data_IF_579102161499
#
_entry.id   IF_579102161499
#
_cell.length_a   1.000
_cell.length_b   1.000
_cell.length_c   1.000
_cell.angle_alpha   90.00
_cell.angle_beta   90.00
_cell.angle_gamma   90.00
#
_symmetry.space_group_name_H-M   'P 1'
#
loop_
_entity.id
_entity.type
_entity.pdbx_description
1 polymer ?
#
# COMPACT_ATOMS: atom_id res chain seq x y z
N UNK A 1 14.55 19.99 -45.77
CA UNK A 1 13.12 20.74 -45.09
C UNK A 1 12.30 19.71 -45.59
N UNK A 2 12.68 18.39 -44.88
CA UNK A 2 11.29 17.61 -44.71
C UNK A 2 10.31 17.42 -43.97
N UNK A 3 8.86 18.39 -44.57
CA UNK A 3 7.61 18.79 -43.90
C UNK A 3 7.42 17.45 -43.70
N UNK A 4 7.08 16.98 -42.48
CA UNK A 4 6.74 15.79 -41.61
C UNK A 4 5.06 15.17 -42.39
N UNK A 5 4.36 14.51 -42.75
CA UNK A 5 3.18 14.40 -43.76
C UNK A 5 1.97 13.96 -42.26
N UNK A 6 0.96 15.03 -42.59
CA UNK A 6 -0.26 14.72 -41.47
C UNK A 6 0.04 13.01 -40.99
N UNK A 7 -0.27 12.00 -42.20
CA UNK A 7 -0.10 10.74 -42.01
C UNK A 7 0.78 10.60 -40.55
N UNK A 8 2.29 11.03 -40.83
CA UNK A 8 3.40 10.14 -40.10
C UNK A 8 2.91 11.08 -38.22
N UNK A 9 2.35 12.42 -38.90
CA UNK A 9 2.04 12.64 -36.77
C UNK A 9 0.86 11.87 -36.73
N UNK A 10 -0.28 11.80 -37.65
CA UNK A 10 -1.04 10.64 -36.98
C UNK A 10 -0.81 9.59 -36.36
N UNK A 11 0.01 8.82 -37.58
CA UNK A 11 0.31 7.19 -36.81
C UNK A 11 0.94 7.37 -35.65
N UNK A 12 1.90 8.60 -35.19
CA UNK A 12 2.94 8.13 -34.01
C UNK A 12 2.24 8.71 -32.71
N UNK A 13 0.90 9.28 -33.03
CA UNK A 13 -0.24 9.71 -31.63
C UNK A 13 -1.01 8.52 -31.05
N UNK A 14 -0.93 7.57 -32.26
CA UNK A 14 -2.11 6.59 -32.25
C UNK A 14 -1.45 5.04 -31.51
N UNK A 15 -0.25 5.33 -32.55
CA UNK A 15 0.90 4.08 -31.25
C UNK A 15 1.35 4.63 -30.10
N UNK A 16 1.63 5.55 -30.02
CA UNK A 16 1.64 6.63 -28.54
C UNK A 16 0.43 5.99 -27.63
N UNK A 17 -0.67 6.68 -28.29
CA UNK A 17 -2.22 6.12 -27.07
C UNK A 17 -2.08 4.23 -27.36
N UNK A 18 -2.14 3.66 -28.31
CA UNK A 18 -1.62 1.92 -27.99
C UNK A 18 -1.00 1.51 -27.11
N UNK A 19 0.50 2.57 -27.16
CA UNK A 19 1.16 2.10 -26.18
C UNK A 19 0.71 2.45 -24.21
N UNK A 20 0.18 3.89 -24.59
CA UNK A 20 0.09 3.81 -23.08
C UNK A 20 -1.42 2.94 -22.52
N UNK A 21 -1.97 2.74 -23.67
CA UNK A 21 -3.20 1.68 -23.70
C UNK A 21 -2.90 0.35 -23.10
N UNK A 22 -1.81 -0.01 -23.90
CA UNK A 22 -1.49 -1.37 -23.68
C UNK A 22 -0.06 -1.76 -22.51
N UNK A 23 0.41 -1.00 -22.41
CA UNK A 23 1.20 -0.23 -21.26
C UNK A 23 0.38 -0.07 -19.41
N UNK A 24 -0.42 0.49 -19.27
CA UNK A 24 -1.90 0.05 -18.42
C UNK A 24 -2.34 -0.90 -18.10
N UNK A 25 -2.07 -2.05 -18.71
CA UNK A 25 -2.74 -3.26 -19.16
C UNK A 25 -2.01 -4.28 -18.88
N UNK A 26 -0.91 -4.85 -18.69
CA UNK A 26 0.49 -5.89 -18.41
C UNK A 26 0.76 -5.74 -16.70
N UNK A 27 0.06 -5.66 -15.52
CA UNK A 27 0.14 -5.97 -14.31
C UNK A 27 -0.83 -6.88 -13.86
N UNK A 28 -0.78 -7.96 -14.46
CA UNK A 28 -0.40 -9.70 -13.48
C UNK A 28 -0.59 -10.76 -14.34
N UNK A 29 0.29 -10.77 -13.62
CA UNK A 29 0.85 -12.42 -13.19
C UNK A 29 2.78 -12.61 -13.07
N UNK A 30 2.48 -12.84 -11.32
CA UNK A 30 3.98 -13.94 -11.08
C UNK A 30 4.00 -12.86 -9.07
N UNK A 31 3.13 -13.20 -8.66
CA UNK A 31 3.66 -13.43 -7.17
C UNK A 31 3.66 -15.20 -6.61
N UNK A 32 4.81 -15.28 -6.55
CA UNK A 32 5.33 -16.54 -5.78
C UNK A 32 6.34 -16.58 -4.74
N UNK A 33 6.01 -16.34 -3.49
CA UNK A 33 7.08 -16.72 -2.14
C UNK A 33 8.07 -15.60 -1.66
N UNK A 34 7.81 -15.10 -0.52
CA UNK A 34 7.37 -15.57 0.76
C UNK A 34 6.85 -14.79 1.93
N UNK A 35 6.13 -14.94 2.47
CA UNK A 35 5.84 -14.69 3.76
C UNK A 35 4.97 -14.96 4.64
N UNK A 36 4.53 -16.63 4.76
CA UNK A 36 3.34 -17.03 5.38
C UNK A 36 2.88 -16.32 6.55
N UNK A 37 2.14 -15.28 6.63
CA UNK A 37 1.53 -15.71 7.61
C UNK A 37 0.20 -16.17 8.07
N UNK A 38 -0.05 -16.54 8.63
CA UNK A 38 -1.34 -17.49 9.23
C UNK A 38 -2.60 -16.80 8.45
N UNK A 39 -2.67 -16.95 7.45
CA UNK A 39 -4.47 -16.69 6.99
C UNK A 39 -5.19 -16.81 7.89
N UNK A 40 -5.93 -16.04 8.76
CA UNK A 40 -6.91 -16.76 9.82
C UNK A 40 -8.42 -15.76 8.95
N UNK A 41 -9.13 -16.32 8.07
CA UNK A 41 -10.39 -16.49 7.70
C UNK A 41 -11.52 -16.31 8.22
N UNK A 42 -11.34 -15.23 9.04
CA UNK A 42 -12.86 -15.39 10.06
C UNK A 42 -13.93 -14.58 9.43
N UNK A 43 -14.98 -14.61 9.37
CA UNK A 43 -16.01 -14.24 9.29
C UNK A 43 -17.04 -15.07 8.22
N UNK A 44 -18.72 -14.11 8.50
CA UNK A 44 -19.51 -14.63 7.71
C UNK A 44 -19.63 -14.07 6.06
N UNK A 45 -19.65 -13.80 5.11
CA UNK A 45 -19.68 -13.34 4.04
C UNK A 45 -20.65 -12.28 3.99
N UNK A 46 -20.50 -10.97 4.04
CA UNK A 46 -20.13 -10.09 3.07
C UNK A 46 -18.44 -9.57 3.35
N UNK A 47 -17.90 -9.66 4.64
CA UNK A 47 -16.49 -9.16 4.79
C UNK A 47 -15.57 -10.28 5.07
N UNK A 48 -14.26 -10.29 4.60
CA UNK A 48 -13.17 -10.75 4.96
C UNK A 48 -11.86 -10.16 4.99
N UNK A 49 -11.21 -10.46 5.86
CA UNK A 49 -10.48 -9.57 6.84
C UNK A 49 -8.91 -10.11 6.36
N UNK A 50 -8.55 -9.60 5.72
CA UNK A 50 -6.66 -9.94 5.48
C UNK A 50 -5.71 -9.96 6.15
N UNK A 51 -5.76 -8.91 6.70
CA UNK A 51 -4.91 -7.92 7.89
C UNK A 51 -5.76 -7.24 8.47
N UNK A 52 -5.63 -6.59 10.29
CA UNK A 52 -5.38 -5.86 10.84
C UNK A 52 -3.98 -5.20 11.48
N UNK A 53 -3.91 -4.42 11.36
CA UNK A 53 -2.83 -3.89 12.68
C UNK A 53 -2.53 -2.19 13.16
N UNK A 54 -2.18 -2.12 14.02
CA UNK A 54 -2.50 -0.78 14.69
C UNK A 54 -0.66 -0.23 13.88
N UNK A 55 -0.64 1.15 13.89
CA UNK A 55 0.42 1.82 13.43
C UNK A 55 0.54 3.36 14.49
N UNK A 56 2.24 3.85 14.51
CA UNK A 56 1.86 4.92 15.41
C UNK A 56 2.09 6.39 14.58
N UNK A 57 0.86 7.02 15.33
CA UNK A 57 0.89 8.37 14.09
C UNK A 57 1.51 9.95 14.96
N UNK A 58 1.28 9.79 16.80
CA UNK A 58 1.71 10.08 17.34
C UNK A 58 2.31 10.13 19.13
N UNK A 59 2.51 10.58 19.48
CA UNK A 59 2.66 10.17 21.36
C UNK A 59 1.20 10.63 21.57
N UNK A 60 0.11 10.99 21.23
CA UNK A 60 -1.19 11.30 21.47
C UNK A 60 -2.40 10.10 20.91
N UNK A 61 -1.36 9.89 19.95
CA UNK A 61 -2.68 8.99 19.13
C UNK A 61 -1.82 7.80 18.07
N UNK A 62 -2.37 6.67 18.03
CA UNK A 62 -2.62 5.39 17.46
C UNK A 62 -3.23 5.49 16.45
N UNK A 63 -2.71 4.85 15.00
CA UNK A 63 -3.74 4.26 14.11
C UNK A 63 -4.39 3.02 13.88
N UNK A 64 -5.13 2.37 13.45
CA UNK A 64 -5.73 1.28 13.34
C UNK A 64 -6.03 1.29 12.01
N UNK A 65 -5.57 0.30 11.49
CA UNK A 65 -5.93 -0.20 9.62
C UNK A 65 -6.09 -1.35 9.54
N UNK A 66 -7.02 -1.39 8.89
CA UNK A 66 -7.84 -2.97 8.49
C UNK A 66 -7.51 -3.05 6.68
N UNK A 67 -7.25 -3.96 6.54
CA UNK A 67 -7.27 -4.41 5.09
C UNK A 67 -7.58 -5.73 4.55
N UNK A 68 -8.90 -5.44 3.48
CA UNK A 68 -9.86 -6.86 3.24
C UNK A 68 -10.06 -6.74 2.42
N UNK A 69 -10.92 -7.44 2.02
CA UNK A 69 -12.38 -8.09 0.61
C UNK A 69 -13.20 -7.65 0.90
N UNK A 70 -14.16 -7.31 0.40
CA UNK A 70 -16.08 -6.99 0.50
C UNK A 70 -16.22 -6.76 -0.33
N UNK A 71 -17.65 -7.15 -0.43
CA UNK A 71 -18.56 -6.48 -1.65
C UNK A 71 -18.46 -4.87 -2.01
N UNK A 72 -18.64 -4.27 -2.54
CA UNK A 72 -18.35 -2.70 -2.68
C UNK A 72 -19.73 -2.30 -1.29
N UNK A 73 -18.76 -1.22 -0.32
CA UNK A 73 -18.95 -0.62 0.93
C UNK A 73 -19.22 0.55 0.01
N UNK A 74 -20.08 1.37 0.64
CA UNK A 74 -20.73 2.75 -0.39
C UNK A 74 -19.78 3.57 0.96
N UNK A 75 -19.22 4.87 0.79
CA UNK A 75 -18.40 5.35 2.04
C UNK A 75 -19.59 5.69 3.05
N UNK A 76 -20.83 5.81 3.01
CA UNK A 76 -21.22 6.25 4.23
C UNK A 76 -21.83 4.83 5.08
N UNK A 77 -21.34 3.39 4.35
CA UNK A 77 -21.63 2.03 5.22
C UNK A 77 -20.75 2.19 6.04
N UNK A 78 -21.60 1.86 7.47
CA UNK A 78 -20.89 2.78 8.82
C UNK A 78 -20.24 1.38 9.40
N UNK A 79 -18.90 1.30 9.54
CA UNK A 79 -18.15 0.01 10.44
C UNK A 79 -17.91 0.76 11.53
N UNK A 80 -17.92 0.20 13.00
CA UNK A 80 -17.37 0.19 14.35
C UNK A 80 -16.63 -0.96 14.65
N UNK A 81 -15.38 -0.02 15.39
CA UNK A 81 -14.03 -1.03 16.11
C UNK A 81 -14.71 -1.11 17.77
N UNK A 82 -14.50 -2.25 18.55
CA UNK A 82 -14.93 -2.32 19.48
C UNK A 82 -13.55 -2.34 20.08
N UNK A 83 -12.88 -1.64 21.04
CA UNK A 83 -11.91 -2.34 21.89
C UNK A 83 -12.33 -2.13 23.22
N UNK A 84 -12.09 -3.41 23.92
CA UNK A 84 -12.73 -2.98 25.19
C UNK A 84 -13.98 -2.33 26.01
N UNK A 85 -14.95 -2.02 24.97
CA UNK A 85 -16.21 -1.39 25.20
C UNK A 85 -16.00 0.02 24.86
N UNK A 86 -14.82 0.90 24.73
CA UNK A 86 -14.90 1.79 23.74
C UNK A 86 -14.83 1.67 22.20
N UNK A 87 -15.96 2.36 21.95
CA UNK A 87 -16.47 2.19 20.01
C UNK A 87 -15.69 3.17 19.45
N UNK A 88 -15.35 2.85 18.57
CA UNK A 88 -14.64 3.53 17.45
C UNK A 88 -15.38 3.74 15.55
N UNK A 89 -15.51 4.94 15.01
CA UNK A 89 -16.11 5.04 13.87
C UNK A 89 -15.04 4.53 12.73
N UNK A 90 -14.76 3.59 12.15
CA UNK A 90 -14.15 3.32 11.05
C UNK A 90 -14.52 4.12 9.69
N UNK A 91 -13.52 5.36 9.22
CA UNK A 91 -13.39 5.31 7.64
C UNK A 91 -13.19 4.32 6.60
N UNK A 92 -14.08 4.21 5.75
CA UNK A 92 -13.93 3.25 4.66
C UNK A 92 -13.44 4.33 3.14
N UNK A 93 -12.05 3.02 2.48
CA UNK A 93 -11.66 3.54 2.07
C UNK A 93 -11.46 2.44 0.97
N UNK A 94 -12.30 2.49 -0.16
CA UNK A 94 -12.17 1.17 -1.16
C UNK A 94 -11.17 1.79 -2.37
N UNK A 95 -10.34 0.85 -2.03
CA UNK A 95 -8.48 1.01 -2.59
C UNK A 95 -8.48 0.79 -4.51
N UNK A 96 -9.46 0.29 -4.86
CA UNK A 96 -9.45 0.10 -6.23
C UNK A 96 -10.63 1.31 -6.85
N UNK A 97 -11.04 1.99 -6.18
CA UNK A 97 -11.99 3.19 -6.82
C UNK A 97 -11.62 3.76 -7.89
N UNK A 98 -10.37 4.40 -7.85
CA UNK A 98 -10.04 5.18 -9.34
C UNK A 98 -9.19 3.93 -10.24
N UNK A 99 -8.96 3.06 -10.28
CA UNK A 99 -9.00 2.15 -11.39
C UNK A 99 -9.58 1.99 -12.68
N UNK A 100 -8.78 2.78 -13.68
CA UNK A 100 -9.07 2.31 -15.04
C UNK A 100 -9.65 1.13 -15.53
N UNK A 101 -10.92 0.83 -15.71
CA UNK A 101 -11.45 -0.80 -16.26
C UNK A 101 -11.85 -1.00 -15.08
N UNK A 102 -12.16 -0.85 -13.96
CA UNK A 102 -12.89 -1.43 -12.82
C UNK A 102 -14.33 -0.88 -13.16
N UNK A 103 -15.33 -1.90 -14.08
CA UNK A 103 -16.56 -1.41 -14.26
C UNK A 103 -17.44 -2.41 -13.46
N UNK A 104 -17.84 -2.13 -12.15
CA UNK A 104 -18.59 -3.12 -12.01
C UNK A 104 -18.28 -3.30 -10.04
N UNK A 105 -19.04 -4.11 -9.11
CA UNK A 105 -19.57 -3.94 -7.95
C UNK A 105 -19.27 -4.92 -7.36
N UNK A 106 -18.66 -6.06 -7.86
CA UNK A 106 -18.63 -7.93 -7.76
C UNK A 106 -17.86 -7.87 -6.17
N UNK A 107 -16.60 -7.73 -6.22
CA UNK A 107 -15.51 -8.29 -4.66
C UNK A 107 -14.26 -7.33 -5.55
N UNK A 108 -14.31 -6.21 -3.99
CA UNK A 108 -12.86 -5.01 -4.20
C UNK A 108 -12.08 -4.99 -2.66
N UNK A 109 -11.23 -4.67 -2.55
CA UNK A 109 -10.22 -4.81 -1.69
C UNK A 109 -10.15 -2.88 -1.07
N UNK A 110 -11.02 -3.03 0.28
CA UNK A 110 -11.00 -1.95 1.07
C UNK A 110 -10.08 -1.93 2.04
N UNK A 111 -10.11 -0.47 2.38
CA UNK A 111 -9.07 -0.07 4.12
C UNK A 111 -10.37 0.16 4.97
N UNK A 112 -10.41 -0.37 5.59
CA UNK A 112 -11.07 0.53 7.35
C UNK A 112 -9.59 1.23 7.93
N UNK A 113 -9.95 2.24 8.61
CA UNK A 113 -9.00 3.27 9.95
C UNK A 113 -9.72 3.69 10.43
N UNK A 114 -8.82 4.14 11.92
CA UNK A 114 -9.67 4.93 12.47
C UNK A 114 -7.99 5.60 13.24
N UNK A 115 -8.41 6.92 14.31
CA UNK A 115 -7.39 6.99 15.11
C UNK A 115 -8.25 6.90 16.38
N UNK A 116 -7.06 6.32 17.16
CA UNK A 116 -7.31 5.60 18.56
C UNK A 116 -6.01 6.38 19.65
N UNK A 117 -7.11 7.36 20.50
CA UNK A 117 -6.15 8.02 21.82
C UNK A 117 -4.80 6.47 22.21
N UNK A 118 -3.86 7.24 22.44
CA UNK A 118 -3.05 6.52 22.96
C UNK A 118 -2.98 5.90 24.47
N UNK A 119 -3.83 6.33 25.65
CA UNK A 119 -4.59 6.44 26.62
C UNK A 119 -5.11 4.80 26.59
N UNK A 120 -5.60 4.31 25.28
CA UNK A 120 -6.76 2.87 24.76
C UNK A 120 -5.64 2.01 25.08
N UNK A 121 -5.64 0.86 26.16
CA UNK A 121 -4.80 -0.27 25.95
C UNK A 121 -5.18 -1.54 24.70
N UNK A 122 -4.31 -1.74 23.72
CA UNK A 122 -4.40 -2.02 22.41
C UNK A 122 -4.31 -3.64 22.74
N UNK A 123 -5.97 -4.25 22.41
CA UNK A 123 -5.66 -5.77 22.47
C UNK A 123 -4.68 -6.76 20.90
N UNK A 124 -5.03 -8.13 21.16
CA UNK A 124 -4.52 -8.51 20.50
C UNK A 124 -5.47 -9.39 18.99
N UNK A 125 -7.02 -9.33 19.71
CA UNK A 125 -8.14 -9.47 18.71
C UNK A 125 -9.21 -7.85 18.91
N UNK A 126 -9.81 -7.33 17.83
CA UNK A 126 -10.87 -6.59 17.80
C UNK A 126 -11.87 -6.92 17.16
N UNK A 127 -12.65 -6.32 18.08
CA UNK A 127 -14.27 -6.44 17.74
C UNK A 127 -14.72 -5.63 16.45
N UNK A 128 -15.14 -5.83 15.09
CA UNK A 128 -15.32 -4.81 14.32
C UNK A 128 -17.30 -5.70 14.10
N UNK A 129 -17.74 -4.33 14.19
CA UNK A 129 -19.65 -4.24 14.19
C UNK A 129 -19.84 -3.61 12.82
N UNK A 130 -20.40 -4.24 12.54
CA UNK A 130 -21.31 -3.52 10.94
C UNK A 130 -22.81 -3.20 11.28
N UNK A 131 -23.07 -2.94 10.47
CA UNK A 131 -25.01 -2.98 10.06
C UNK A 131 -25.34 -4.95 10.49
N UNK A 132 -24.91 -5.65 9.93
CA UNK A 132 -25.35 -7.35 9.47
C UNK A 132 -24.46 -7.99 10.48
N UNK A 133 -23.54 -7.94 10.92
CA UNK A 133 -22.29 -8.78 11.66
C UNK A 133 -21.78 -8.02 12.58
N UNK A 134 -21.27 -8.70 13.41
CA UNK A 134 -20.02 -8.60 14.15
C UNK A 134 -18.55 -9.62 13.88
N UNK A 135 -17.78 -9.43 13.93
CA UNK A 135 -16.59 -10.44 13.42
C UNK A 135 -15.33 -9.62 14.65
N UNK A 136 -14.65 -11.02 14.58
CA UNK A 136 -13.23 -10.90 15.70
C UNK A 136 -12.19 -10.97 14.66
N UNK A 137 -11.59 -9.74 14.75
CA UNK A 137 -10.29 -10.01 13.85
C UNK A 137 -9.49 -9.96 14.73
N UNK A 138 -7.76 -10.82 14.17
CA UNK A 138 -6.15 -10.97 14.91
C UNK A 138 -5.90 -9.66 14.75
N UNK A 139 -5.57 -8.76 15.28
CA UNK A 139 -4.93 -7.70 15.33
C UNK A 139 -3.09 -7.91 15.47
N UNK A 140 -2.42 -7.89 14.43
CA UNK A 140 -0.51 -8.13 14.49
C UNK A 140 -0.32 -6.46 15.31
N UNK A 141 -0.02 -7.06 16.47
CA UNK A 141 0.78 -6.34 17.12
C UNK A 141 2.31 -6.06 16.17
N UNK A 142 2.22 -4.95 14.98
CA UNK A 142 3.78 -4.63 14.87
C UNK A 142 4.55 -4.32 16.01
N UNK A 143 5.65 -5.04 16.38
CA UNK A 143 6.44 -4.64 17.19
C UNK A 143 6.85 -3.23 17.53
N UNK A 144 6.07 -2.55 18.31
CA UNK A 144 6.06 -1.21 18.33
C UNK A 144 7.64 -0.80 19.19
N UNK A 145 8.68 -1.13 19.01
CA UNK A 145 10.22 -0.06 19.64
C UNK A 145 9.62 1.44 18.89
N UNK A 146 9.07 1.92 19.66
CA UNK A 146 9.38 3.50 19.51
C UNK A 146 10.84 3.52 18.80
N UNK A 147 10.91 4.35 17.72
CA UNK A 147 12.01 4.01 16.96
C UNK A 147 12.45 5.19 17.42
N UNK A 148 13.23 5.42 18.38
CA UNK A 148 13.86 6.75 19.09
C UNK A 148 14.92 6.71 17.95
N UNK A 149 15.34 6.88 16.93
CA UNK A 149 16.08 7.27 15.76
C UNK A 149 15.96 6.97 14.38
N UNK A 150 16.72 7.38 13.51
CA UNK A 150 16.03 7.47 12.18
C UNK A 150 14.85 7.56 11.28
N UNK A 151 15.06 9.02 10.84
CA UNK A 151 14.13 8.88 9.28
C UNK A 151 14.10 7.93 8.59
N UNK A 152 12.88 7.49 7.55
CA UNK A 152 12.67 6.59 6.77
C UNK A 152 12.10 6.75 5.49
N UNK A 153 12.81 6.59 4.70
CA UNK A 153 11.89 6.87 3.57
C UNK A 153 11.27 6.17 2.78
N UNK A 154 9.97 5.63 2.74
CA UNK A 154 9.19 4.60 1.70
C UNK A 154 8.86 5.18 0.33
N UNK A 155 9.67 4.43 -0.64
CA UNK A 155 10.01 5.12 -1.89
C UNK A 155 8.70 4.37 -2.86
N UNK A 156 7.93 4.53 -3.56
CA UNK A 156 7.05 4.08 -4.53
C UNK A 156 7.99 3.11 -5.20
N UNK A 157 7.11 1.62 -6.00
CA UNK A 157 7.70 0.68 -6.91
C UNK A 157 8.65 1.02 -7.60
N UNK A 158 9.76 0.82 -8.03
CA UNK A 158 10.71 1.11 -9.49
C UNK A 158 9.64 -0.05 -10.38
N UNK A 159 9.67 0.60 -10.93
CA UNK A 159 8.81 -0.42 -12.91
C UNK A 159 9.58 0.16 -13.92
N UNK A 160 10.60 -0.81 -14.86
CA UNK A 160 10.99 -0.30 -15.82
C UNK A 160 12.07 0.86 -15.43
N UNK A 161 12.32 1.16 -14.17
CA UNK A 161 13.64 2.47 -14.50
C UNK A 161 14.65 1.95 -14.73
N UNK A 162 15.34 2.73 -15.38
CA UNK A 162 16.78 2.62 -16.16
C UNK A 162 17.82 3.71 -15.48
N UNK A 163 17.16 4.70 -15.07
CA UNK A 163 17.71 5.83 -14.58
C UNK A 163 18.93 5.93 -12.98
N UNK A 164 20.05 4.71 -13.26
CA UNK A 164 20.51 4.66 -12.37
C UNK A 164 21.57 6.31 -11.41
N UNK A 165 21.54 7.52 -12.34
CA UNK A 165 21.87 8.52 -11.75
C UNK A 165 20.64 8.89 -10.68
N UNK A 166 19.38 9.09 -10.99
CA UNK A 166 18.77 9.61 -10.39
C UNK A 166 18.21 8.78 -9.10
N UNK A 167 18.59 7.34 -8.81
CA UNK A 167 18.63 6.53 -7.58
C UNK A 167 19.68 7.06 -6.94
N UNK A 168 21.00 7.27 -7.65
CA UNK A 168 21.83 8.13 -6.53
C UNK A 168 21.06 8.90 -5.96
N UNK A 169 20.94 10.28 -6.69
CA UNK A 169 20.46 11.64 -6.12
C UNK A 169 19.27 11.45 -5.42
N UNK A 170 18.70 10.63 -5.41
CA UNK A 170 17.47 10.24 -4.68
C UNK A 170 17.68 9.68 -2.97
N UNK A 171 18.33 9.07 -3.08
CA UNK A 171 19.42 8.19 -1.83
C UNK A 171 19.89 9.14 -1.24
N UNK A 172 21.10 9.83 -1.97
CA UNK A 172 22.05 10.83 -1.25
C UNK A 172 21.24 12.24 -0.90
N UNK A 173 20.24 13.31 -1.30
CA UNK A 173 19.18 13.84 -1.01
C UNK A 173 18.67 13.62 0.44
N UNK A 174 17.98 12.38 0.61
CA UNK A 174 17.40 11.85 1.52
C UNK A 174 18.31 11.69 2.78
N UNK A 175 19.03 11.28 2.60
CA UNK A 175 20.23 10.71 3.59
C UNK A 175 21.01 12.40 3.75
N UNK A 176 21.06 13.56 3.18
CA UNK A 176 20.89 14.91 3.54
C UNK A 176 20.06 15.55 4.79
N UNK A 177 19.13 14.62 4.93
CA UNK A 177 17.91 15.29 5.23
C UNK A 177 17.74 14.07 6.73
N UNK A 178 18.76 13.20 7.17
CA UNK A 178 19.28 12.53 8.05
C UNK A 178 18.14 11.24 8.03
N UNK A 179 17.63 10.99 6.38
CA UNK A 179 17.52 9.37 6.53
C UNK A 179 18.33 8.21 6.51
N UNK A 180 18.03 7.36 7.48
CA UNK A 180 18.90 6.08 7.90
C UNK A 180 18.52 5.00 7.00
N UNK A 181 17.49 4.76 6.84
CA UNK A 181 16.71 3.87 6.37
C UNK A 181 16.11 4.04 5.10
N UNK A 182 15.91 3.31 3.52
CA UNK A 182 15.50 3.16 2.44
C UNK A 182 14.24 1.82 2.42
N UNK A 183 13.31 2.04 2.35
CA UNK A 183 12.56 0.96 1.44
C UNK A 183 12.08 0.73 0.39
N UNK A 184 12.70 0.54 -0.85
CA UNK A 184 12.41 0.80 -2.12
C UNK A 184 11.92 -0.76 -2.57
N UNK A 185 11.03 -0.64 -3.02
CA UNK A 185 10.42 -1.36 -3.96
C UNK A 185 10.76 -1.90 -4.93
N UNK A 186 11.12 -3.10 -5.46
CA UNK A 186 12.13 -2.81 -6.85
C UNK A 186 10.67 -4.61 -7.39
N UNK A 187 10.73 -3.51 -8.59
CA UNK A 187 9.70 -4.47 -9.75
C UNK A 187 10.28 -5.18 -10.74
N UNK A 188 10.74 -4.06 -11.34
CA UNK A 188 11.59 -4.11 -12.90
C UNK A 188 12.61 -3.29 -13.31
N UNK A 189 13.66 -3.03 -13.10
CA UNK A 189 14.82 -2.20 -13.38
C UNK A 189 16.14 -2.83 -14.25
N UNK A 190 16.47 -1.45 -14.67
CA UNK A 190 17.57 -2.56 -15.41
C UNK A 190 19.06 -2.76 -14.66
N UNK A 191 19.96 -3.51 -15.09
CA UNK A 191 21.07 -4.15 -14.45
C UNK A 191 21.49 -2.99 -13.69
N UNK A 192 21.93 -1.75 -14.60
CA UNK A 192 22.84 -0.51 -13.76
C UNK A 192 21.94 0.04 -12.47
N UNK A 193 21.09 -0.06 -12.61
CA UNK A 193 19.99 0.36 -11.06
C UNK A 193 20.02 -0.75 -10.06
N UNK A 194 20.30 -1.51 -10.73
CA UNK A 194 19.93 -2.93 -9.71
C UNK A 194 21.13 -2.93 -9.12
N UNK A 195 22.70 -2.93 -9.73
CA UNK A 195 23.78 -3.03 -9.10
C UNK A 195 23.89 -1.79 -7.96
N UNK A 196 23.17 -0.48 -8.67
CA UNK A 196 23.29 1.12 -7.58
C UNK A 196 22.33 0.04 -6.06
N UNK A 197 21.37 -0.14 -6.19
CA UNK A 197 20.65 -0.44 -5.13
C UNK A 197 21.15 -1.28 -4.90
N UNK A 198 22.21 -2.66 -5.54
CA UNK A 198 22.74 -3.36 -4.84
C UNK A 198 23.84 -2.82 -4.03
N UNK A 199 24.23 -1.22 -3.88
CA UNK A 199 25.87 -0.91 -3.32
C UNK A 199 25.28 -0.64 -2.61
N UNK A 200 24.10 0.56 -2.37
CA UNK A 200 23.29 1.06 -1.18
C UNK A 200 22.91 0.12 -0.15
N UNK A 201 22.45 -0.92 -0.10
CA UNK A 201 21.86 -2.31 0.30
C UNK A 201 23.12 -3.02 1.26
N UNK A 202 23.97 -2.78 0.86
CA UNK A 202 25.59 -3.54 1.47
C UNK A 202 26.57 -2.18 2.34
N UNK A 203 26.03 -1.10 2.12
CA UNK A 203 26.83 0.15 2.92
C UNK A 203 25.72 0.26 4.32
N UNK A 204 24.60 -0.54 4.36
CA UNK A 204 23.85 -0.40 5.79
C UNK A 204 23.96 -1.02 6.94
N UNK A 205 25.40 -2.41 6.23
CA UNK A 205 25.39 -3.35 7.34
C UNK A 205 27.01 -2.95 8.19
N UNK A 206 27.52 -1.93 8.64
CA UNK A 206 28.22 -1.45 9.52
C UNK A 206 27.48 -0.05 10.26
#
# INVERSE_FOLDING_TARGET
MIRPSCVIITLLVIFVVLNCLYYNCTVYEQEWQLFSYPTVFEGVFPLMVYTAYYHYLSNQSVGFSLIGYSYCRSKEEMTRLDIGGAIFLLRNDPLLGACPGHTGCDVGPYRLYAEIPAHITLPDKVKLITERTSIKAPVQRTVFGKRTTGFVACVSQLYWFNNWVRVVEFIEIYRSQDVEHFYIYVASVSTKVYSVLKYYEGLVST
#
